data_IF_578341412934
#
_entry.id   IF_578341412934
#
_cell.length_a   1.000
_cell.length_b   1.000
_cell.length_c   1.000
_cell.angle_alpha   90.00
_cell.angle_beta   90.00
_cell.angle_gamma   90.00
#
_symmetry.space_group_name_H-M   'P 1'
#
loop_
_entity.id
_entity.type
_entity.pdbx_description
1 polymer ?
#
# COMPACT_ATOMS: atom_id res chain seq x y z
N UNK A 1 39.69 16.98 -42.86
CA UNK A 1 40.51 16.42 -42.43
C UNK A 1 41.28 17.27 -40.86
N UNK A 2 41.05 16.37 -39.88
CA UNK A 2 41.86 16.83 -38.74
C UNK A 2 43.24 16.68 -38.45
N UNK A 3 44.28 17.86 -38.99
CA UNK A 3 45.73 17.82 -39.09
C UNK A 3 46.00 18.66 -37.55
N UNK A 4 45.32 18.90 -37.16
CA UNK A 4 45.80 19.47 -35.84
C UNK A 4 46.93 18.93 -34.88
N UNK A 5 47.95 19.21 -35.03
CA UNK A 5 49.17 18.50 -33.93
C UNK A 5 48.65 18.46 -32.46
N UNK A 6 48.78 17.28 -31.84
CA UNK A 6 47.56 17.13 -30.08
C UNK A 6 49.13 16.94 -29.76
N UNK A 7 49.29 17.81 -28.47
CA UNK A 7 50.04 17.51 -27.58
C UNK A 7 49.53 16.09 -26.59
N UNK A 8 50.27 15.11 -26.86
CA UNK A 8 50.44 14.04 -25.83
C UNK A 8 50.93 14.39 -24.95
N UNK A 9 50.34 14.87 -24.03
CA UNK A 9 50.34 14.71 -22.52
C UNK A 9 50.99 13.61 -21.46
N UNK A 10 51.73 13.97 -20.70
CA UNK A 10 52.50 12.97 -19.87
C UNK A 10 51.19 11.90 -19.32
N UNK A 11 51.80 10.64 -19.29
CA UNK A 11 50.68 9.47 -19.22
C UNK A 11 49.79 9.27 -18.03
N UNK A 12 50.24 10.33 -17.26
CA UNK A 12 49.64 10.30 -15.34
C UNK A 12 48.52 11.58 -15.20
N UNK A 13 48.37 12.13 -16.23
CA UNK A 13 47.45 12.91 -15.81
C UNK A 13 46.15 13.25 -16.10
N UNK A 14 45.23 12.91 -15.29
CA UNK A 14 43.86 12.69 -15.65
C UNK A 14 43.46 14.07 -15.66
N UNK A 15 42.48 14.31 -16.64
CA UNK A 15 42.07 13.81 -17.59
C UNK A 15 43.11 13.68 -18.90
N UNK A 16 43.25 12.92 -19.79
CA UNK A 16 44.42 12.78 -21.07
C UNK A 16 43.47 13.55 -22.36
N UNK A 17 44.11 14.67 -22.73
CA UNK A 17 43.68 15.68 -23.76
C UNK A 17 44.18 14.82 -25.16
N UNK A 18 44.36 13.96 -25.61
CA UNK A 18 45.09 13.01 -26.88
C UNK A 18 43.38 13.07 -27.81
N UNK A 19 42.44 12.99 -27.29
CA UNK A 19 41.35 12.77 -28.43
C UNK A 19 40.18 13.37 -28.65
N UNK A 20 40.32 14.40 -27.29
CA UNK A 20 39.22 15.44 -27.83
C UNK A 20 39.75 16.89 -26.95
N UNK A 21 39.97 18.07 -27.82
CA UNK A 21 39.79 19.71 -28.12
C UNK A 21 39.38 20.44 -26.92
N UNK A 22 38.03 19.83 -26.78
CA UNK A 22 36.92 20.09 -26.05
C UNK A 22 35.61 19.05 -25.75
N UNK A 23 35.27 18.95 -24.73
CA UNK A 23 34.27 17.93 -24.06
C UNK A 23 32.58 18.56 -24.36
N UNK A 24 32.58 19.63 -24.49
CA UNK A 24 31.09 20.09 -24.64
C UNK A 24 30.69 20.68 -25.94
N UNK A 25 31.80 20.50 -27.19
CA UNK A 25 31.84 20.52 -28.60
C UNK A 25 30.50 19.33 -29.06
N UNK A 26 30.16 19.80 -30.51
CA UNK A 26 29.27 19.33 -31.62
C UNK A 26 29.68 17.93 -31.89
N UNK A 27 30.78 17.82 -31.83
CA UNK A 27 32.07 16.56 -32.07
C UNK A 27 32.22 15.75 -31.07
N UNK A 28 32.44 16.38 -29.92
CA UNK A 28 32.00 15.15 -29.07
C UNK A 28 31.11 14.64 -28.41
N UNK A 29 29.70 15.45 -28.76
CA UNK A 29 28.58 14.33 -28.76
C UNK A 29 28.27 13.51 -29.87
N UNK A 30 28.89 13.90 -31.52
CA UNK A 30 28.83 12.63 -32.01
C UNK A 30 29.95 11.46 -31.77
N UNK A 31 31.06 11.78 -31.28
CA UNK A 31 31.99 10.45 -31.23
C UNK A 31 31.19 9.85 -29.79
N UNK A 32 30.65 10.45 -28.88
CA UNK A 32 29.76 9.89 -27.97
C UNK A 32 28.68 9.02 -28.35
N UNK A 33 28.00 9.19 -29.37
CA UNK A 33 27.28 8.88 -29.92
C UNK A 33 27.08 7.64 -30.27
N UNK A 34 28.46 7.14 -31.15
CA UNK A 34 28.84 6.50 -31.90
C UNK A 34 29.72 4.92 -31.17
N UNK A 35 30.12 5.84 -30.19
CA UNK A 35 30.80 4.77 -29.13
C UNK A 35 29.86 3.86 -28.51
N UNK A 36 28.79 4.69 -28.22
CA UNK A 36 27.72 4.02 -27.54
C UNK A 36 26.54 3.13 -28.29
N UNK A 37 26.69 3.31 -29.92
CA UNK A 37 26.00 2.67 -30.75
C UNK A 37 26.67 1.26 -30.85
N UNK A 38 27.98 1.31 -31.03
CA UNK A 38 29.06 0.09 -30.86
C UNK A 38 28.73 -0.41 -29.76
N UNK A 39 29.00 -0.14 -28.62
CA UNK A 39 28.79 -0.97 -27.33
C UNK A 39 27.18 -1.48 -27.04
N UNK A 40 26.24 -0.92 -28.03
CA UNK A 40 25.21 -1.56 -28.03
C UNK A 40 24.94 -2.31 -28.86
N UNK A 41 25.32 -2.59 -30.16
CA UNK A 41 25.94 -3.53 -30.74
C UNK A 41 26.52 -4.86 -30.23
N UNK A 42 27.94 -4.82 -30.01
CA UNK A 42 28.22 -5.57 -29.30
C UNK A 42 27.75 -6.48 -27.89
N UNK A 43 26.42 -5.65 -27.16
CA UNK A 43 25.95 -6.39 -26.35
C UNK A 43 24.72 -6.50 -26.77
N UNK A 44 24.23 -6.52 -28.22
CA UNK A 44 23.16 -6.96 -28.88
C UNK A 44 22.02 -6.26 -28.12
N UNK A 45 21.86 -4.85 -27.93
CA UNK A 45 20.86 -4.12 -27.86
C UNK A 45 20.66 -3.14 -29.32
N UNK A 46 19.48 -3.43 -29.73
CA UNK A 46 19.27 -3.41 -31.01
C UNK A 46 18.24 -2.26 -30.80
N UNK A 47 17.55 -1.67 -30.00
CA UNK A 47 16.76 -0.63 -29.77
C UNK A 47 16.32 0.06 -28.64
N UNK A 48 16.78 1.13 -28.20
CA UNK A 48 16.79 2.18 -26.99
C UNK A 48 15.43 3.42 -27.68
N UNK A 49 14.97 3.59 -26.43
CA UNK A 49 13.36 4.85 -26.06
C UNK A 49 15.05 6.19 -26.30
N UNK A 50 14.69 7.05 -26.91
CA UNK A 50 15.05 8.37 -27.29
C UNK A 50 14.24 9.33 -26.71
N UNK A 51 14.12 10.16 -25.65
CA UNK A 51 13.37 10.90 -25.21
C UNK A 51 13.59 12.81 -26.02
N UNK A 52 13.07 12.78 -26.99
CA UNK A 52 12.78 14.25 -27.90
C UNK A 52 11.99 15.27 -27.46
N UNK A 53 10.79 15.01 -26.04
CA UNK A 53 10.41 15.76 -25.43
C UNK A 53 11.66 16.54 -24.24
N UNK A 54 11.99 15.73 -23.76
CA UNK A 54 13.12 16.62 -22.73
C UNK A 54 14.39 16.83 -23.37
N UNK A 55 14.73 16.31 -24.70
CA UNK A 55 16.11 16.36 -25.73
C UNK A 55 15.51 16.92 -26.70
N UNK A 56 14.98 18.06 -26.94
CA UNK A 56 14.88 18.66 -28.53
C UNK A 56 15.53 18.50 -29.20
N UNK A 57 15.52 17.90 -30.24
CA UNK A 57 16.75 18.07 -31.91
C UNK A 57 16.86 19.42 -32.23
N UNK A 58 16.22 20.26 -31.64
CA UNK A 58 16.62 21.68 -31.94
C UNK A 58 17.85 22.09 -31.95
N UNK A 59 18.68 21.39 -30.61
CA UNK A 59 20.39 21.52 -30.58
C UNK A 59 21.16 20.89 -31.50
N UNK A 60 21.86 21.37 -31.83
CA UNK A 60 22.83 20.62 -33.28
C UNK A 60 23.65 19.46 -32.68
N UNK A 61 23.86 19.82 -30.93
CA UNK A 61 24.29 19.05 -30.48
C UNK A 61 23.73 17.26 -30.39
N UNK A 62 22.09 17.68 -29.82
CA UNK A 62 22.00 16.82 -29.53
C UNK A 62 21.52 16.05 -30.94
N UNK A 63 20.74 16.49 -32.10
CA UNK A 63 20.74 16.20 -33.56
C UNK A 63 21.97 15.55 -33.52
N UNK A 64 23.46 15.76 -33.30
CA UNK A 64 24.35 15.17 -33.80
C UNK A 64 24.27 13.79 -33.08
N UNK A 65 24.09 13.54 -31.45
CA UNK A 65 24.40 12.74 -31.01
C UNK A 65 23.02 11.19 -31.43
N UNK A 66 22.15 11.98 -31.99
CA UNK A 66 20.70 11.51 -32.46
C UNK A 66 21.04 10.91 -33.66
N UNK A 67 21.78 11.15 -34.60
CA UNK A 67 22.15 11.33 -35.93
C UNK A 67 23.26 10.24 -35.96
N UNK A 68 24.56 10.03 -35.14
CA UNK A 68 25.41 9.25 -34.85
C UNK A 68 24.67 7.63 -34.14
N UNK A 69 23.84 7.29 -33.51
CA UNK A 69 22.78 6.29 -32.42
C UNK A 69 22.10 5.92 -34.11
N UNK A 70 21.45 6.66 -34.98
CA UNK A 70 20.78 6.26 -36.18
C UNK A 70 22.16 5.61 -37.42
N UNK A 71 22.93 6.31 -37.60
CA UNK A 71 24.08 5.79 -38.14
C UNK A 71 25.12 4.72 -37.94
N UNK A 72 24.87 4.69 -36.45
CA UNK A 72 25.43 3.14 -35.79
C UNK A 72 24.50 2.00 -35.78
N UNK A 73 23.15 1.96 -36.39
CA UNK A 73 22.40 1.02 -36.49
C UNK A 73 21.65 0.64 -35.05
N UNK A 74 21.41 1.73 -34.31
CA UNK A 74 20.30 1.82 -33.36
C UNK A 74 19.19 2.44 -33.84
N UNK A 75 17.87 1.53 -33.18
CA UNK A 75 16.42 2.23 -33.41
C UNK A 75 16.71 2.68 -32.25
N UNK A 76 16.27 3.88 -32.38
CA UNK A 76 15.64 5.22 -31.46
C UNK A 76 13.84 4.93 -30.83
N UNK A 77 13.43 3.55 -31.40
CA UNK A 77 12.05 3.29 -31.22
C UNK A 77 11.77 1.95 -30.60
N UNK A 78 11.45 2.19 -28.99
CA UNK A 78 11.55 1.15 -28.59
C UNK A 78 9.61 0.70 -28.76
N UNK A 79 9.93 -0.71 -28.97
CA UNK A 79 8.32 -1.43 -28.96
C UNK A 79 7.94 -1.28 -27.55
N UNK A 80 6.75 -0.36 -27.59
CA UNK A 80 5.43 -0.39 -25.93
C UNK A 80 5.02 -2.48 -26.41
N UNK A 81 5.79 -3.20 -25.41
CA UNK A 81 4.95 -4.38 -25.21
C UNK A 81 3.56 -4.14 -24.05
N UNK A 82 2.94 -4.50 -24.90
CA UNK A 82 1.63 -4.61 -23.71
C UNK A 82 1.97 -5.38 -22.48
N UNK A 83 2.17 -5.07 -21.16
CA UNK A 83 2.22 -5.47 -20.08
C UNK A 83 1.41 -6.85 -20.01
N UNK A 84 1.72 -8.21 -19.50
CA UNK A 84 1.24 -9.34 -19.62
C UNK A 84 0.16 -8.79 -18.60
N UNK A 85 -1.22 -8.73 -18.75
CA UNK A 85 -2.19 -8.70 -17.61
C UNK A 85 -1.91 -9.38 -16.49
N UNK A 86 -2.33 -8.90 -15.53
CA UNK A 86 -1.51 -9.15 -14.08
C UNK A 86 -3.06 -10.69 -13.86
N UNK A 87 -2.37 -11.76 -14.31
CA UNK A 87 -3.54 -12.75 -12.99
C UNK A 87 -3.13 -12.54 -12.20
N UNK A 88 -4.50 -11.56 -11.56
CA UNK A 88 -4.82 -10.90 -10.26
C UNK A 88 -6.67 -10.78 -10.53
N UNK A 89 -7.24 -10.96 -9.41
CA UNK A 89 -8.47 -10.12 -8.88
C UNK A 89 -7.97 -8.75 -8.14
N UNK A 90 -8.28 -7.54 -8.46
CA UNK A 90 -8.70 -6.58 -8.02
C UNK A 90 -9.22 -6.08 -7.09
N UNK A 91 -9.04 -6.87 -5.94
CA UNK A 91 -10.05 -6.65 -4.76
C UNK A 91 -10.50 -4.74 -4.31
N UNK A 92 -9.55 -4.35 -4.49
CA UNK A 92 -10.32 -2.52 -4.73
C UNK A 92 -11.11 -2.62 -5.81
N UNK A 93 -11.41 -3.01 -7.02
CA UNK A 93 -12.03 -3.13 -8.00
C UNK A 93 -13.88 -3.69 -7.82
N UNK A 94 -13.78 -4.69 -6.57
CA UNK A 94 -14.90 -5.55 -6.34
C UNK A 94 -16.04 -4.67 -5.16
N UNK A 95 -17.36 -4.73 -5.63
CA UNK A 95 -18.18 -4.17 -4.35
C UNK A 95 -18.18 -5.50 -3.75
N UNK A 96 -18.43 -4.83 -2.67
CA UNK A 96 -18.63 -5.97 -1.34
C UNK A 96 -19.58 -7.32 -1.46
N UNK A 97 -20.59 -7.13 -2.28
CA UNK A 97 -21.06 -8.33 -2.75
C UNK A 97 -20.41 -9.29 -3.45
N UNK A 98 -19.80 -8.82 -4.26
CA UNK A 98 -18.99 -9.77 -5.37
C UNK A 98 -17.45 -10.84 -4.59
N UNK A 99 -16.79 -9.60 -3.36
CA UNK A 99 -16.27 -9.83 -2.26
C UNK A 99 -16.63 -10.53 -1.74
N UNK A 100 -17.89 -11.01 -1.26
CA UNK A 100 -18.62 -12.17 -0.30
C UNK A 100 -18.94 -13.03 -1.29
N UNK A 101 -19.37 -12.87 -2.50
CA UNK A 101 -19.50 -14.60 -3.08
C UNK A 101 -18.34 -15.03 -3.73
N UNK A 102 -17.22 -14.16 -3.73
CA UNK A 102 -15.46 -15.73 -4.32
C UNK A 102 -15.13 -15.87 -2.72
N UNK A 103 -15.40 -15.03 -1.56
CA UNK A 103 -15.20 -15.53 -0.42
C UNK A 103 -16.53 -15.31 0.41
N UNK A 104 -16.88 -16.14 0.69
CA UNK A 104 -18.20 -16.29 1.98
C UNK A 104 -17.31 -16.10 3.27
N UNK A 105 -17.77 -15.56 3.99
CA UNK A 105 -16.66 -15.00 5.28
C UNK A 105 -16.93 -16.70 5.66
N UNK A 106 -15.42 -16.71 6.19
CA UNK A 106 -14.97 -18.03 7.53
C UNK A 106 -15.51 -18.19 8.73
N UNK A 107 -16.31 -17.28 8.82
CA UNK A 107 -17.39 -17.24 10.17
C UNK A 107 -18.61 -17.93 9.53
N UNK A 108 -19.41 -17.56 8.20
CA UNK A 108 -20.66 -18.18 7.95
C UNK A 108 -20.01 -19.50 6.69
N UNK A 109 -19.12 -20.13 6.50
CA UNK A 109 -18.78 -21.16 6.40
C UNK A 109 -18.85 -22.07 7.75
N UNK A 110 -18.07 -21.63 8.73
CA UNK A 110 -17.85 -22.16 9.79
C UNK A 110 -19.13 -22.41 10.52
N UNK A 111 -20.11 -21.45 10.35
CA UNK A 111 -20.97 -21.97 11.01
C UNK A 111 -22.11 -22.98 9.70
N UNK A 112 -22.05 -22.87 8.78
CA UNK A 112 -22.96 -23.62 7.81
C UNK A 112 -22.50 -25.25 7.55
N UNK A 113 -21.42 -25.47 7.81
CA UNK A 113 -20.40 -26.52 7.72
C UNK A 113 -21.20 -27.32 8.91
N UNK A 114 -21.38 -28.76 8.68
CA UNK A 114 -21.23 -29.64 9.76
C UNK A 114 -20.08 -30.16 9.77
N UNK A 115 -19.71 -30.37 10.95
CA UNK A 115 -18.15 -30.78 11.59
C UNK A 115 -18.13 -32.66 10.94
N UNK A 116 -17.37 -32.57 9.28
CA UNK A 116 -17.74 -34.09 9.41
C UNK A 116 -16.50 -34.65 9.77
N UNK A 117 -15.78 -34.11 11.41
CA UNK A 117 -15.09 -35.19 12.17
C UNK A 117 -14.91 -34.50 13.30
N UNK A 118 -14.00 -35.78 14.10
CA UNK A 118 -13.20 -35.15 15.30
C UNK A 118 -12.02 -34.39 15.11
N UNK A 119 -12.06 -32.87 14.49
CA UNK A 119 -10.83 -32.55 13.88
C UNK A 119 -10.14 -31.96 15.20
N UNK A 120 -9.09 -32.90 15.20
CA UNK A 120 -7.39 -32.10 16.03
C UNK A 120 -7.36 -30.86 16.20
N UNK A 121 -7.85 -29.21 16.60
CA UNK A 121 -7.12 -28.57 16.10
C UNK A 121 -5.52 -28.58 16.78
N UNK A 122 -5.23 -27.55 15.77
CA UNK A 122 -3.74 -27.51 16.22
C UNK A 122 -3.40 -26.76 17.60
N UNK A 123 -2.37 -27.00 17.69
CA UNK A 123 -1.88 -26.64 19.48
C UNK A 123 -2.52 -25.42 20.03
N UNK A 124 -1.95 -24.26 18.96
CA UNK A 124 -2.40 -23.03 19.11
C UNK A 124 -3.48 -22.72 19.20
N UNK A 125 -4.71 -23.47 18.87
CA UNK A 125 -6.30 -23.40 19.48
C UNK A 125 -6.46 -24.07 20.20
N UNK A 126 -6.00 -24.96 20.96
CA UNK A 126 -6.42 -25.72 22.07
C UNK A 126 -6.15 -24.86 23.54
N UNK A 127 -6.85 -25.10 24.31
CA UNK A 127 -7.21 -24.13 25.43
C UNK A 127 -5.96 -24.63 26.24
N UNK A 128 -5.33 -23.88 26.58
CA UNK A 128 -4.45 -23.57 27.37
C UNK A 128 -4.56 -23.95 28.96
N UNK A 129 -4.19 -24.71 29.35
CA UNK A 129 -4.75 -25.32 31.32
C UNK A 129 -3.99 -23.74 32.09
N UNK A 130 -4.86 -22.86 31.92
CA UNK A 130 -4.28 -22.02 33.01
C UNK A 130 -5.15 -20.49 32.57
N UNK A 131 -4.93 -19.38 33.61
CA UNK A 131 -5.12 -18.15 33.29
C UNK A 131 -5.31 -17.45 31.94
N UNK A 132 -4.26 -17.80 31.16
CA UNK A 132 -4.37 -17.56 29.90
C UNK A 132 -5.51 -18.00 29.14
N UNK A 133 -6.21 -18.95 29.29
CA UNK A 133 -7.97 -19.16 28.82
C UNK A 133 -8.87 -18.34 29.02
N UNK A 134 -8.69 -17.12 29.88
CA UNK A 134 -9.42 -15.98 29.84
C UNK A 134 -9.09 -14.53 29.05
N UNK A 135 -7.67 -14.88 28.13
CA UNK A 135 -7.58 -13.64 26.89
C UNK A 135 -8.62 -13.48 25.50
N UNK A 136 -8.97 -12.81 24.99
CA UNK A 136 -10.04 -12.70 23.91
C UNK A 136 -9.26 -13.30 23.27
N UNK A 137 -8.01 -13.63 22.81
CA UNK A 137 -7.11 -14.55 21.52
C UNK A 137 -7.13 -15.80 21.71
N UNK A 138 -7.56 -16.34 23.01
CA UNK A 138 -7.83 -17.74 23.35
C UNK A 138 -9.15 -17.72 22.76
N UNK A 139 -9.66 -17.53 22.53
CA UNK A 139 -11.68 -17.63 22.28
C UNK A 139 -11.52 -19.12 21.72
N UNK A 140 -11.94 -19.91 22.60
CA UNK A 140 -12.39 -21.57 21.79
C UNK A 140 -13.10 -21.13 21.03
N UNK A 141 -13.40 -21.41 19.38
CA UNK A 141 -14.08 -21.75 18.48
C UNK A 141 -15.52 -22.58 18.82
N UNK A 142 -15.22 -23.38 19.90
CA UNK A 142 -16.32 -24.51 20.11
C UNK A 142 -17.65 -23.44 20.56
N UNK A 143 -17.18 -22.45 21.28
CA UNK A 143 -18.01 -21.63 22.11
C UNK A 143 -18.41 -20.63 21.75
N UNK A 144 -18.02 -19.80 20.35
CA UNK A 144 -18.36 -19.33 19.47
C UNK A 144 -19.45 -19.35 18.78
N UNK A 145 -19.34 -21.12 18.03
CA UNK A 145 -20.22 -22.01 17.56
C UNK A 145 -21.63 -22.20 18.15
N UNK A 146 -21.36 -22.32 20.33
CA UNK A 146 -22.94 -22.27 20.60
C UNK A 146 -23.34 -21.44 20.46
N UNK A 147 -23.12 -19.91 20.45
CA UNK A 147 -23.70 -18.56 20.26
C UNK A 147 -23.14 -18.14 21.69
N UNK A 148 -22.00 -18.39 22.20
CA UNK A 148 -21.36 -17.17 23.23
C UNK A 148 -20.53 -16.03 23.04
N UNK A 149 -20.99 -14.99 23.51
CA UNK A 149 -20.29 -13.82 23.17
C UNK A 149 -19.35 -13.41 24.49
N UNK A 150 -18.77 -12.71 23.99
CA UNK A 150 -17.51 -12.18 24.58
C UNK A 150 -17.75 -11.11 25.88
N UNK A 151 -18.05 -11.64 26.78
CA UNK A 151 -18.05 -10.14 27.95
C UNK A 151 -17.09 -9.68 28.39
N UNK A 152 -17.14 -8.21 28.08
CA UNK A 152 -15.86 -7.27 27.98
C UNK A 152 -15.30 -6.82 29.66
N UNK A 153 -16.39 -7.54 30.63
CA UNK A 153 -16.10 -7.08 32.24
C UNK A 153 -16.07 -8.04 32.76
N UNK A 154 -16.22 -9.36 32.44
CA UNK A 154 -16.03 -9.95 33.36
C UNK A 154 -14.84 -11.47 32.75
N UNK A 155 -14.13 -10.67 31.54
CA UNK A 155 -13.45 -11.08 30.61
C UNK A 155 -13.26 -13.00 30.40
N UNK A 156 -14.88 -13.20 30.21
CA UNK A 156 -15.24 -14.48 30.12
C UNK A 156 -16.32 -14.22 28.58
N UNK A 157 -16.48 -15.62 28.68
CA UNK A 157 -17.43 -16.25 27.11
C UNK A 157 -18.95 -16.90 27.77
N UNK A 158 -19.94 -16.44 27.49
CA UNK A 158 -21.09 -15.97 28.30
C UNK A 158 -21.99 -16.15 27.79
N UNK A 159 -23.29 -17.27 27.84
CA UNK A 159 -24.53 -16.90 26.37
C UNK A 159 -25.06 -15.82 26.38
N UNK A 160 -25.39 -15.09 25.86
CA UNK A 160 -26.49 -14.13 25.87
C UNK A 160 -27.59 -14.18 27.22
N UNK A 161 -28.01 -15.26 27.31
CA UNK A 161 -29.12 -15.15 27.99
C UNK A 161 -28.92 -14.80 29.56
N UNK A 162 -26.96 -15.14 29.88
CA UNK A 162 -26.61 -15.16 31.05
C UNK A 162 -25.91 -13.78 31.41
N UNK A 163 -25.66 -13.19 30.78
CA UNK A 163 -25.60 -11.69 30.75
C UNK A 163 -26.12 -10.76 31.72
N UNK A 164 -25.26 -9.72 32.62
CA UNK A 164 -25.99 -9.56 33.43
C UNK A 164 -26.89 -8.33 32.75
N UNK A 165 -28.33 -8.20 33.67
CA UNK A 165 -29.26 -7.43 33.11
C UNK A 165 -28.77 -6.28 32.36
N UNK A 166 -27.66 -5.19 33.39
CA UNK A 166 -27.12 -3.87 32.90
C UNK A 166 -26.50 -3.90 31.86
N UNK A 167 -25.46 -5.17 31.70
CA UNK A 167 -24.50 -5.09 30.17
C UNK A 167 -25.92 -4.99 29.32
N UNK A 168 -26.33 -5.46 29.11
CA UNK A 168 -27.55 -5.83 28.13
C UNK A 168 -28.40 -4.11 27.84
N UNK A 169 -29.02 -4.04 29.00
CA UNK A 169 -29.60 -2.68 29.11
C UNK A 169 -28.73 -0.99 28.35
N UNK A 170 -27.10 -1.48 28.98
CA UNK A 170 -26.32 -0.54 28.13
C UNK A 170 -26.04 -0.96 26.94
N UNK A 171 -25.67 -1.91 26.12
CA UNK A 171 -25.81 -2.28 24.72
C UNK A 171 -26.93 -1.53 24.03
N UNK A 172 -28.63 -1.96 24.34
CA UNK A 172 -29.42 -1.47 23.87
C UNK A 172 -29.66 0.28 23.70
N UNK A 173 -29.48 0.78 24.83
CA UNK A 173 -29.26 2.11 24.79
C UNK A 173 -27.79 2.29 23.97
N UNK A 174 -26.62 2.12 23.60
CA UNK A 174 -25.46 2.26 23.00
C UNK A 174 -26.63 1.79 21.21
N UNK A 175 -27.16 1.14 20.86
CA UNK A 175 -27.94 0.55 19.84
C UNK A 175 -28.54 1.31 19.23
N UNK A 176 -29.74 2.08 20.48
CA UNK A 176 -30.26 3.45 19.76
C UNK A 176 -29.87 4.27 20.17
N UNK A 177 -28.63 5.13 20.20
CA UNK A 177 -28.53 6.24 19.89
C UNK A 177 -27.46 5.75 18.98
N UNK A 178 -26.74 4.71 18.65
CA UNK A 178 -25.95 4.93 16.98
C UNK A 178 -26.54 5.03 16.20
N UNK A 179 -26.31 6.22 15.51
CA UNK A 179 -26.62 7.11 14.52
C UNK A 179 -27.66 8.14 14.81
N UNK A 180 -28.03 8.36 15.86
CA UNK A 180 -28.53 9.50 16.26
C UNK A 180 -27.70 10.54 16.38
N UNK A 181 -28.18 11.64 16.29
CA UNK A 181 -27.26 13.25 16.29
C UNK A 181 -27.43 13.68 18.10
N UNK A 182 -26.37 13.17 19.21
CA UNK A 182 -26.29 13.53 20.15
C UNK A 182 -26.06 14.38 20.51
N UNK A 183 -25.86 15.67 19.59
CA UNK A 183 -25.40 16.99 20.14
C UNK A 183 -26.62 17.76 20.60
N UNK A 184 -27.80 17.47 20.34
CA UNK A 184 -29.30 17.85 21.20
C UNK A 184 -29.32 17.50 22.42
N UNK A 185 -29.12 16.22 22.64
CA UNK A 185 -28.42 16.16 24.35
C UNK A 185 -27.32 16.54 25.19
N UNK A 186 -26.25 16.85 24.56
CA UNK A 186 -25.38 17.18 24.85
C UNK A 186 -25.65 18.41 25.67
N UNK A 187 -26.21 19.35 24.07
CA UNK A 187 -26.95 20.82 24.68
C UNK A 187 -27.71 20.82 25.89
N UNK A 188 -28.57 20.03 26.31
CA UNK A 188 -29.43 20.14 27.33
C UNK A 188 -28.39 20.04 28.50
N UNK A 189 -27.43 18.95 28.56
CA UNK A 189 -26.83 18.31 29.79
C UNK A 189 -26.28 19.63 30.11
N UNK A 190 -25.78 20.71 29.15
CA UNK A 190 -24.50 21.85 29.05
C UNK A 190 -25.20 22.80 29.87
N UNK A 191 -26.51 22.65 29.90
CA UNK A 191 -27.71 24.05 30.94
C UNK A 191 -27.56 23.53 32.21
N UNK A 192 -26.70 24.19 32.99
CA UNK A 192 -26.71 24.25 34.69
C UNK A 192 -27.65 24.18 35.30
N UNK A 193 -28.15 23.15 36.00
CA UNK A 193 -29.45 22.79 36.37
C UNK A 193 -29.57 23.58 37.60
N UNK A 194 -31.08 24.40 37.40
CA UNK A 194 -30.97 25.37 38.00
C UNK A 194 -30.79 24.93 39.88
N UNK A 195 -29.78 25.72 40.32
CA UNK A 195 -29.88 25.10 41.81
C UNK A 195 -30.66 26.16 42.48
N UNK A 196 -31.74 25.44 43.23
CA UNK A 196 -32.77 25.54 44.06
C UNK A 196 -31.64 25.98 45.60
N UNK A 197 -32.20 27.30 45.38
CA UNK A 197 -31.14 27.94 46.80
C UNK A 197 -32.71 28.04 47.64
N UNK A 198 -32.33 27.50 48.93
CA UNK A 198 -33.37 26.97 49.52
C UNK A 198 -33.41 28.75 50.17
N UNK A 199 -34.80 29.49 50.65
CA UNK A 199 -35.23 30.76 51.56
C UNK A 199 -34.26 31.32 52.17
N UNK A 200 -34.07 30.19 53.23
CA UNK A 200 -33.25 30.30 54.91
C UNK A 200 -31.97 30.85 53.87
N UNK A 201 -31.39 30.98 52.76
CA UNK A 201 -29.52 30.91 52.38
C UNK A 201 -29.90 32.48 51.12
N UNK A 202 -30.86 32.60 51.14
CA UNK A 202 -30.77 34.14 50.52
C UNK A 202 -31.30 35.32 51.66
N UNK A 203 -29.52 36.05 51.28
CA UNK A 203 -29.46 37.27 52.10
C UNK A 203 -30.03 38.29 51.78
N UNK A 204 -30.90 39.09 52.22
CA UNK A 204 -31.84 40.49 51.95
C UNK A 204 -30.94 41.49 52.07
#
# INVERSE_FOLDING_TARGET
>A
MGVASKTLGWEFQAPRKDYWHNNTDTSAAENIGYVLAYRCQCLGITSLFFDVVENPLTSLRNKAFYDALISGGVALEEKSFEHPREYGIDYDSLTEDEKRSLYPRLIDELRTTMDWGMQKYPFSLRPSRRSVARKRSYQVLSKIRRGYVWDDFYHRMVKPKDMAAWQVEQSQIFTENLGKDISNKLAEAEEPAEVHIPEKWRLE
#
